data_IF_946308846039
#
_entry.id   IF_946308846039
#
_cell.length_a   1.000
_cell.length_b   1.000
_cell.length_c   1.000
_cell.angle_alpha   90.00
_cell.angle_beta   90.00
_cell.angle_gamma   90.00
#
_symmetry.space_group_name_H-M   'P 1'
#
loop_
_entity.id
_entity.type
_entity.pdbx_description
1 polymer ?
#
# COMPACT_ATOMS: atom_id res chain seq x y z
N UNK A 1 -19.07 31.02 3.38
CA UNK A 1 -17.80 30.43 2.46
C UNK A 1 -16.95 29.38 3.14
N UNK A 2 -17.53 28.51 2.97
CA UNK A 2 -17.03 26.80 3.46
C UNK A 2 -15.67 26.58 2.71
N UNK A 3 -14.41 26.45 4.24
CA UNK A 3 -13.50 26.28 4.26
C UNK A 3 -13.38 24.39 3.88
N UNK A 4 -13.51 23.62 2.69
CA UNK A 4 -12.86 22.52 2.31
C UNK A 4 -11.45 22.79 2.34
N UNK A 5 -10.52 22.14 3.26
CA UNK A 5 -9.21 21.90 3.34
C UNK A 5 -8.45 22.99 4.42
N UNK A 6 -8.88 22.82 5.35
CA UNK A 6 -8.42 23.03 6.70
C UNK A 6 -7.90 22.13 7.89
N UNK A 7 -8.05 21.07 7.58
CA UNK A 7 -7.91 19.46 8.58
C UNK A 7 -7.09 18.57 8.14
N UNK A 8 -6.14 19.23 7.37
CA UNK A 8 -4.89 17.76 7.04
C UNK A 8 -3.61 18.36 8.08
N UNK A 9 -4.48 18.12 9.32
CA UNK A 9 -3.47 17.85 10.69
C UNK A 9 -2.78 16.56 10.50
N UNK A 10 -1.15 16.42 10.14
CA UNK A 10 -0.74 15.29 10.21
C UNK A 10 -0.82 14.67 11.67
N UNK A 11 -1.66 14.70 12.46
CA UNK A 11 -2.22 13.99 13.48
C UNK A 11 -3.15 12.97 13.04
N UNK A 12 -3.81 12.67 12.18
CA UNK A 12 -4.46 11.52 11.70
C UNK A 12 -3.55 10.73 10.95
N UNK A 13 -2.26 10.62 10.41
CA UNK A 13 -1.59 10.02 9.96
C UNK A 13 -0.69 9.88 10.97
N UNK A 14 -0.51 10.28 11.77
CA UNK A 14 0.66 9.81 13.57
C UNK A 14 0.16 9.07 14.29
N UNK A 15 -1.61 9.13 14.52
CA UNK A 15 -2.34 8.07 15.07
C UNK A 15 -2.17 6.48 14.92
N UNK A 16 -2.25 6.05 13.75
CA UNK A 16 -1.89 4.62 13.22
C UNK A 16 -1.17 4.02 13.03
N UNK A 17 0.05 4.12 13.41
CA UNK A 17 1.39 3.53 13.56
C UNK A 17 1.62 3.12 14.96
N UNK A 18 1.13 1.82 14.85
CA UNK A 18 1.35 0.90 16.11
C UNK A 18 3.02 0.68 16.05
N UNK A 19 3.47 0.36 17.30
CA UNK A 19 5.00 0.54 17.34
C UNK A 19 5.71 -0.70 16.03
N UNK A 20 6.37 0.05 15.36
CA UNK A 20 7.20 -0.70 14.53
C UNK A 20 8.16 -1.33 15.62
N UNK A 21 8.35 -2.83 15.73
CA UNK A 21 9.46 -3.48 16.72
C UNK A 21 10.01 -3.21 16.26
N UNK A 22 11.08 -3.69 17.64
CA UNK A 22 12.53 -3.21 17.84
C UNK A 22 13.61 -3.53 16.35
N UNK A 23 12.96 -4.75 15.63
CA UNK A 23 13.59 -5.60 14.49
C UNK A 23 12.99 -4.60 13.26
N UNK A 24 11.63 -4.40 13.21
CA UNK A 24 11.13 -3.58 11.93
C UNK A 24 11.41 -2.24 11.79
N UNK A 25 11.67 -1.75 10.74
CA UNK A 25 11.82 -0.81 9.84
C UNK A 25 11.44 -0.20 7.90
N UNK A 26 10.68 -0.78 7.63
CA UNK A 26 9.87 -0.93 5.99
C UNK A 26 8.66 -1.09 6.25
N UNK A 27 7.57 -0.74 6.64
CA UNK A 27 6.05 -0.62 6.39
C UNK A 27 6.14 -0.71 5.17
N UNK A 28 5.17 -1.90 4.55
CA UNK A 28 4.53 -1.61 3.22
C UNK A 28 3.09 -2.81 2.94
N UNK A 29 2.42 -2.40 2.42
CA UNK A 29 1.23 -3.57 2.23
C UNK A 29 1.56 -4.45 1.02
N UNK A 30 1.10 -5.71 1.39
CA UNK A 30 1.03 -7.20 0.90
C UNK A 30 0.34 -6.39 -0.51
N UNK A 31 0.90 -7.22 -1.69
CA UNK A 31 0.61 -7.50 -2.98
C UNK A 31 -0.59 -8.06 -3.10
N UNK A 32 -1.83 -7.46 -3.60
CA UNK A 32 -3.26 -8.34 -4.29
C UNK A 32 -3.18 -8.94 -5.26
N UNK A 33 -2.62 -8.19 -6.43
CA UNK A 33 -2.45 -9.44 -7.40
C UNK A 33 -1.66 -10.75 -7.07
N UNK A 34 -1.75 -11.91 -7.22
CA UNK A 34 -0.96 -12.73 -6.98
C UNK A 34 0.05 -13.63 -8.27
N UNK A 35 -0.79 -13.08 -9.25
CA UNK A 35 -0.41 -13.77 -10.96
C UNK A 35 0.96 -12.10 -11.41
N UNK A 36 1.36 -10.98 -10.45
CA UNK A 36 2.19 -10.02 -11.06
C UNK A 36 3.21 -10.34 -11.38
N UNK A 37 4.15 -11.14 -10.68
CA UNK A 37 4.74 -12.41 -11.04
C UNK A 37 4.93 -13.47 -11.76
N UNK A 38 3.60 -13.88 -11.77
CA UNK A 38 3.48 -15.42 -12.23
C UNK A 38 3.71 -15.67 -13.53
N UNK A 39 3.28 -14.67 -14.59
CA UNK A 39 4.06 -14.54 -16.24
C UNK A 39 5.21 -14.64 -16.16
N UNK A 40 6.02 -14.23 -14.98
CA UNK A 40 7.63 -14.07 -15.25
C UNK A 40 7.95 -15.25 -14.74
N UNK A 41 7.55 -15.69 -14.16
CA UNK A 41 7.53 -17.49 -13.77
C UNK A 41 8.03 -17.41 -12.08
N UNK A 42 7.50 -18.49 -11.14
CA UNK A 42 8.09 -17.99 -9.68
C UNK A 42 8.84 -18.48 -9.01
N UNK A 43 10.39 -18.45 -10.37
CA UNK A 43 12.08 -18.23 -9.74
C UNK A 43 12.13 -17.26 -10.06
N UNK A 44 11.63 -16.18 -10.67
CA UNK A 44 12.37 -14.97 -11.09
C UNK A 44 12.74 -13.72 -10.31
N UNK A 45 11.35 -13.61 -9.16
CA UNK A 45 11.58 -12.63 -8.34
C UNK A 45 12.16 -12.71 -6.82
N UNK A 46 13.00 -12.42 -6.17
CA UNK A 46 12.62 -12.37 -4.68
C UNK A 46 12.08 -11.64 -3.76
N UNK A 47 10.82 -12.66 -3.73
CA UNK A 47 9.88 -11.48 -2.92
C UNK A 47 9.56 -12.61 -1.48
N UNK A 48 8.96 -11.90 -0.80
CA UNK A 48 8.41 -12.91 0.54
C UNK A 48 6.51 -13.00 -0.36
N UNK A 49 6.09 -14.27 0.04
CA UNK A 49 4.88 -14.47 -0.83
C UNK A 49 4.52 -14.04 -2.27
N UNK A 50 3.65 -13.21 -2.52
CA UNK A 50 3.15 -12.42 -3.46
C UNK A 50 4.17 -11.09 -3.72
N UNK A 51 4.72 -10.85 -2.85
CA UNK A 51 5.44 -9.76 -2.49
C UNK A 51 4.48 -8.46 -1.88
N UNK A 52 5.21 -7.37 -2.04
CA UNK A 52 4.81 -6.20 -1.33
C UNK A 52 4.51 -4.90 -2.52
N UNK A 53 3.68 -4.07 -2.97
CA UNK A 53 3.35 -2.75 -3.39
C UNK A 53 3.86 -1.47 -2.62
N UNK A 54 4.70 -0.95 -3.17
CA UNK A 54 5.15 0.04 -2.97
C UNK A 54 4.93 1.82 -3.14
N UNK A 55 3.24 1.52 -3.39
CA UNK A 55 2.42 2.25 -3.48
C UNK A 55 2.32 3.11 -2.75
N UNK A 56 2.19 2.99 -1.01
CA UNK A 56 3.18 3.40 0.18
C UNK A 56 3.99 2.51 0.96
N UNK A 57 5.08 3.32 1.84
CA UNK A 57 6.25 2.71 2.88
C UNK A 57 6.08 3.53 3.41
N UNK A 58 6.16 3.00 5.13
CA UNK A 58 6.41 3.42 6.06
C UNK A 58 7.90 3.17 6.81
N UNK A 59 8.39 4.14 6.55
CA UNK A 59 10.30 4.23 6.90
C UNK A 59 10.95 4.99 7.90
N UNK A 60 11.05 3.69 8.75
CA UNK A 60 11.83 4.17 10.11
C UNK A 60 13.54 4.34 9.67
N UNK A 61 13.57 5.98 9.12
CA UNK A 61 15.23 6.28 8.95
C UNK A 61 16.25 6.05 9.73
N UNK A 62 16.04 5.97 11.36
CA UNK A 62 17.21 6.30 12.20
C UNK A 62 17.71 4.19 12.17
N UNK A 63 16.49 3.96 12.14
CA UNK A 63 17.07 2.22 11.77
C UNK A 63 17.70 1.74 10.50
N UNK A 64 17.38 2.66 9.80
CA UNK A 64 17.78 2.29 8.11
C UNK A 64 19.07 2.67 8.33
N UNK A 65 19.66 3.96 8.54
CA UNK A 65 20.73 4.59 8.44
C UNK A 65 21.42 3.98 9.35
N UNK A 66 21.32 3.12 10.95
CA UNK A 66 21.90 2.34 11.93
C UNK A 66 22.35 0.62 10.90
N UNK A 67 21.80 0.29 9.93
CA UNK A 67 21.90 -0.89 9.14
C UNK A 67 22.77 -0.67 7.76
N UNK A 68 22.95 0.28 8.05
CA UNK A 68 23.62 0.53 6.33
C UNK A 68 23.01 0.72 5.07
N UNK A 69 21.37 1.25 5.17
CA UNK A 69 20.34 0.95 3.90
C UNK A 69 21.04 1.61 2.86
N UNK A 70 21.34 2.91 2.90
CA UNK A 70 22.47 3.05 1.37
C UNK A 70 23.10 1.95 1.01
N UNK A 71 24.37 1.39 1.38
CA UNK A 71 24.95 0.46 0.74
C UNK A 71 23.82 -0.66 0.25
N UNK A 72 22.95 -0.99 1.06
CA UNK A 72 22.36 -2.19 1.09
C UNK A 72 21.10 -2.20 -0.72
N UNK A 73 20.88 -1.11 -0.46
CA UNK A 73 19.93 -0.36 -1.28
C UNK A 73 20.41 -0.65 -2.52
N UNK A 74 21.80 0.06 -3.00
CA UNK A 74 22.59 0.48 -3.83
C UNK A 74 23.08 -0.87 -4.55
N UNK A 75 23.47 -2.08 -3.51
CA UNK A 75 24.12 -2.94 -3.81
C UNK A 75 22.89 -4.53 -4.44
N UNK A 76 22.41 -4.22 -3.68
CA UNK A 76 20.47 -4.66 -3.74
C UNK A 76 20.10 -4.49 -5.50
N UNK A 77 19.75 -2.76 -5.59
CA UNK A 77 19.53 -2.47 -6.68
C UNK A 77 20.76 -2.87 -8.16
N UNK A 78 21.78 -2.76 -8.07
CA UNK A 78 23.22 -2.83 -9.13
C UNK A 78 22.79 -4.95 -9.49
N UNK A 79 23.07 -5.66 -8.53
CA UNK A 79 22.82 -6.78 -8.33
C UNK A 79 21.58 -7.12 -9.18
N UNK A 80 20.64 -7.03 -8.95
CA UNK A 80 19.23 -6.92 -9.51
C UNK A 80 19.46 -6.35 -11.32
N UNK A 81 20.16 -5.15 -11.35
CA UNK A 81 19.89 -4.82 -13.10
C UNK A 81 20.58 -5.60 -13.41
N UNK A 82 21.68 -6.46 -13.13
CA UNK A 82 22.86 -7.06 -13.66
C UNK A 82 22.26 -8.19 -14.00
N UNK A 83 21.99 -9.32 -13.10
CA UNK A 83 21.00 -10.54 -13.24
C UNK A 83 19.32 -11.02 -13.55
N UNK A 84 19.00 -9.49 -13.65
CA UNK A 84 17.41 -9.81 -14.60
C UNK A 84 17.44 -9.06 -15.75
N UNK A 85 18.35 -7.85 -15.53
CA UNK A 85 18.32 -6.83 -16.91
C UNK A 85 17.41 -6.20 -17.02
N UNK A 86 16.06 -6.47 -16.50
CA UNK A 86 15.05 -5.39 -16.08
C UNK A 86 14.32 -5.37 -15.09
N UNK A 87 13.77 -4.40 -14.40
CA UNK A 87 12.76 -4.07 -13.03
C UNK A 87 11.51 -3.42 -13.61
N UNK A 88 10.85 -4.76 -14.00
CA UNK A 88 9.32 -4.44 -14.17
C UNK A 88 8.40 -3.50 -13.40
N UNK A 89 8.98 -3.22 -11.72
CA UNK A 89 8.34 -1.84 -11.03
C UNK A 89 9.55 -1.63 -9.87
N UNK A 90 10.84 -1.05 -10.91
CA UNK A 90 11.97 -0.31 -10.72
C UNK A 90 12.08 -0.79 -8.78
N UNK A 91 11.60 0.63 -8.18
CA UNK A 91 12.03 0.44 -6.74
C UNK A 91 11.61 -0.52 -5.96
N UNK A 92 10.20 -0.70 -6.11
CA UNK A 92 8.73 -2.16 -5.61
C UNK A 92 10.19 -3.60 -5.51
N UNK A 93 10.48 -3.49 -6.88
CA UNK A 93 11.54 -5.01 -7.03
C UNK A 93 12.35 -4.94 -5.94
N UNK A 94 12.90 -3.88 -5.98
CA UNK A 94 14.30 -3.37 -4.97
C UNK A 94 13.76 -3.74 -3.84
N UNK A 95 13.14 -3.07 -3.08
CA UNK A 95 12.56 -3.35 -2.05
C UNK A 95 12.21 -4.62 -1.27
N UNK A 96 11.58 -5.27 -2.73
CA UNK A 96 10.81 -6.65 -2.43
C UNK A 96 11.99 -7.77 -2.04
N UNK A 97 13.44 -7.23 -3.06
CA UNK A 97 14.37 -8.45 -2.95
C UNK A 97 14.99 -7.89 -1.45
N UNK A 98 15.48 -6.67 -1.00
CA UNK A 98 15.68 -6.38 0.30
C UNK A 98 14.98 -7.04 1.25
N UNK A 99 13.49 -7.50 1.22
CA UNK A 99 12.91 -7.68 2.24
C UNK A 99 13.10 -8.86 2.51
N UNK A 100 13.30 -9.95 1.12
CA UNK A 100 13.36 -11.33 1.44
C UNK A 100 14.17 -11.80 2.03
N UNK A 101 15.57 -11.22 2.17
CA UNK A 101 16.85 -11.47 2.35
C UNK A 101 16.81 -10.65 3.74
N UNK A 102 15.52 -9.60 4.17
CA UNK A 102 16.09 -9.15 5.41
C UNK A 102 14.61 -9.29 6.69
N UNK A 103 13.93 -10.25 6.48
CA UNK A 103 12.40 -10.51 6.67
C UNK A 103 12.19 -9.77 8.37
N UNK A 104 12.90 -9.36 8.87
CA UNK A 104 12.70 -8.94 9.96
C UNK A 104 12.29 -7.48 10.14
N UNK A 105 12.74 -6.70 8.88
CA UNK A 105 12.92 -5.28 8.56
C UNK A 105 11.20 -5.42 8.53
N UNK A 106 10.39 -5.98 7.54
CA UNK A 106 9.41 -5.81 7.55
C UNK A 106 8.20 -5.63 8.21
N UNK A 107 7.12 -4.43 8.48
CA UNK A 107 6.20 -4.45 9.16
C UNK A 107 5.18 -4.82 7.55
N UNK A 108 4.18 -5.61 7.83
CA UNK A 108 3.29 -5.43 7.26
C UNK A 108 1.99 -4.52 7.51
N UNK A 109 2.29 -3.45 6.69
CA UNK A 109 1.11 -2.43 7.20
C UNK A 109 -0.73 -2.84 6.43
N UNK A 110 -1.48 -2.65 7.10
CA UNK A 110 -2.82 -3.03 6.87
C UNK A 110 -3.28 -2.69 5.32
N UNK A 111 -3.80 -3.26 4.41
CA UNK A 111 -4.21 -3.10 2.96
C UNK A 111 -4.78 -2.48 2.69
N UNK A 112 -6.16 -1.83 3.61
CA UNK A 112 -6.46 -0.56 3.73
C UNK A 112 -6.50 0.10 3.26
N UNK A 113 -4.80 0.85 3.26
CA UNK A 113 -4.18 1.63 3.44
C UNK A 113 -3.02 1.74 2.02
N UNK A 114 -3.21 0.91 1.45
CA UNK A 114 -2.75 0.59 -0.21
C UNK A 114 -3.89 -0.55 -0.89
N UNK A 115 -4.76 0.35 -1.12
CA UNK A 115 -6.41 -0.75 -1.91
C UNK A 115 -5.61 -0.51 -3.53
N UNK A 116 -5.52 -1.90 -4.64
CA UNK A 116 -4.84 -1.86 -5.73
C UNK A 116 -6.22 -1.97 -6.45
N UNK A 117 -6.48 -1.59 -7.11
CA UNK A 117 -7.23 -1.79 -8.43
C UNK A 117 -6.97 -2.22 -9.74
N UNK A 118 -5.82 -2.90 -9.82
CA UNK A 118 -5.17 -3.69 -11.38
C UNK A 118 -5.94 -4.71 -11.59
N UNK A 119 -6.01 -5.05 -13.03
CA UNK A 119 -6.19 -6.38 -13.40
C UNK A 119 -5.92 -7.67 -12.38
N UNK A 120 -6.61 -8.57 -12.16
CA UNK A 120 -5.80 -9.39 -11.55
C UNK A 120 -5.80 -9.19 -10.13
N UNK A 121 -5.92 -8.08 -9.53
CA UNK A 121 -5.78 -8.17 -8.54
C UNK A 121 -7.38 -8.86 -7.29
N UNK A 122 -6.95 -9.36 -6.58
CA UNK A 122 -8.08 -10.24 -5.86
C UNK A 122 -8.44 -9.63 -4.33
N UNK A 123 -9.82 -9.17 -4.48
CA UNK A 123 -10.58 -8.43 -3.35
C UNK A 123 -10.41 -9.35 -2.09
N UNK A 124 -10.53 -10.40 -2.15
CA UNK A 124 -10.08 -11.54 -0.93
C UNK A 124 -8.90 -11.50 -0.26
N UNK A 125 -8.16 -10.29 -1.17
CA UNK A 125 -6.47 -10.30 -0.27
C UNK A 125 -6.65 -8.42 0.16
N UNK A 126 -7.46 -8.08 0.18
CA UNK A 126 -7.72 -6.84 0.79
C UNK A 126 -9.84 -6.29 0.93
N UNK A 127 -10.28 -7.09 1.72
CA UNK A 127 -11.81 -7.29 1.87
C UNK A 127 -11.85 -5.98 2.92
N UNK A 128 -12.01 -4.75 2.25
CA UNK A 128 -12.41 -3.55 3.13
C UNK A 128 -14.12 -3.06 2.42
N UNK A 129 -14.61 -3.07 3.87
CA UNK A 129 -15.90 -2.73 3.84
C UNK A 129 -15.61 -1.38 4.12
N UNK A 130 -15.91 -0.37 3.22
CA UNK A 130 -16.18 1.42 3.83
C UNK A 130 -17.37 1.10 4.04
N UNK A 131 -18.24 0.79 5.52
CA UNK A 131 -19.42 1.72 6.20
C UNK A 131 -19.49 2.72 5.72
N UNK A 132 -19.57 3.48 4.95
CA UNK A 132 -19.98 5.09 4.72
C UNK A 132 -21.31 5.40 5.62
N UNK A 133 -20.97 5.70 7.15
CA UNK A 133 -22.22 6.16 8.11
C UNK A 133 -23.20 6.68 7.00
N UNK A 134 -24.32 6.02 6.79
CA UNK A 134 -25.63 6.33 6.47
C UNK A 134 -26.06 7.06 7.60
N UNK A 135 -26.14 8.32 7.50
CA UNK A 135 -26.44 9.24 8.57
C UNK A 135 -27.79 9.07 8.40
N UNK A 136 -28.49 8.26 9.25
CA UNK A 136 -29.96 7.89 9.25
C UNK A 136 -30.29 9.21 10.30
N UNK A 137 -30.07 10.01 10.26
CA UNK A 137 -31.19 11.36 10.89
C UNK A 137 -32.42 11.59 10.05
N UNK A 138 -33.17 10.45 10.70
CA UNK A 138 -34.63 10.67 11.07
C UNK A 138 -35.10 12.13 11.47
N UNK A 139 -35.82 13.24 10.27
CA UNK A 139 -36.84 13.68 10.91
C UNK A 139 -37.76 14.40 9.51
N UNK A 140 -39.00 13.74 9.67
CA UNK A 140 -39.85 14.73 9.09
C UNK A 140 -39.84 14.97 7.39
N UNK A 141 -40.27 14.11 6.54
CA UNK A 141 -41.76 13.94 5.90
C UNK A 141 -42.22 13.10 5.18
N UNK A 142 -43.31 13.30 4.95
CA UNK A 142 -43.94 11.87 3.63
C UNK A 142 -43.84 12.71 2.86
N UNK A 143 -43.53 12.27 1.56
CA UNK A 143 -44.10 11.87 -0.04
C UNK A 143 -43.29 11.24 -1.13
N UNK A 144 -43.94 10.55 -1.68
CA UNK A 144 -43.80 9.67 -2.49
C UNK A 144 -42.90 10.76 -3.76
N UNK A 145 -41.31 10.40 -3.98
CA UNK A 145 -40.56 10.71 -5.65
C UNK A 145 -39.27 9.63 -4.95
N UNK A 146 -39.08 9.05 -6.12
CA UNK A 146 -38.18 8.12 -6.24
C UNK A 146 -37.06 8.95 -6.30
N UNK A 147 -36.06 8.53 -5.17
CA UNK A 147 -34.71 9.86 -5.12
C UNK A 147 -34.02 8.84 -5.49
N UNK A 148 -33.36 9.53 -6.88
CA UNK A 148 -32.03 8.79 -7.10
C UNK A 148 -30.92 9.09 -5.99
N UNK A 149 -30.24 8.31 -5.62
CA UNK A 149 -29.28 7.99 -5.43
C UNK A 149 -28.16 8.91 -6.04
N UNK A 150 -27.57 10.04 -5.27
CA UNK A 150 -26.39 10.58 -5.90
C UNK A 150 -25.50 10.02 -5.07
N UNK A 151 -24.85 8.93 -5.34
CA UNK A 151 -23.17 8.37 -5.07
C UNK A 151 -22.28 9.80 -5.34
N UNK A 152 -21.91 10.22 -3.47
CA UNK A 152 -20.83 10.74 -3.99
C UNK A 152 -19.28 9.97 -3.38
N UNK A 153 -18.53 9.79 -4.38
CA UNK A 153 -17.37 8.87 -4.40
C UNK A 153 -16.86 10.01 -4.13
N UNK A 154 -16.30 10.00 -2.49
CA UNK A 154 -15.26 11.06 -1.95
C UNK A 154 -13.86 10.04 -2.39
N UNK A 155 -12.85 10.32 -3.02
CA UNK A 155 -11.86 9.82 -3.44
C UNK A 155 -11.09 10.55 -3.02
N UNK A 156 -10.39 9.82 -1.54
CA UNK A 156 -9.36 10.16 -0.17
C UNK A 156 -7.86 9.31 -0.97
N UNK A 157 -7.54 10.40 -1.74
CA UNK A 157 -5.74 10.41 -2.17
C UNK A 157 -5.43 9.15 -2.28
N UNK A 158 -5.76 8.44 -3.02
CA UNK A 158 -5.07 6.49 -3.08
C UNK A 158 -3.65 6.73 -4.06
N UNK A 159 -2.41 6.60 -4.35
CA UNK A 159 -1.36 6.00 -5.37
C UNK A 159 -2.48 4.99 -5.75
N UNK A 160 -3.05 5.13 -6.69
CA UNK A 160 -3.95 3.90 -7.66
C UNK A 160 -2.67 4.02 -8.34
N UNK A 161 -1.52 2.99 -8.30
CA UNK A 161 -1.15 2.12 -9.38
C UNK A 161 -2.10 1.41 -10.73
N UNK A 162 -2.33 2.11 -11.34
CA UNK A 162 -3.12 1.65 -12.95
C UNK A 162 -1.83 0.76 -13.62
N UNK A 163 -1.79 0.22 -13.44
CA UNK A 163 -0.87 -1.36 -14.43
C UNK A 163 -1.37 -1.54 -15.23
N UNK A 164 -0.98 -1.12 -16.51
CA UNK A 164 -1.45 -1.56 -17.78
C UNK A 164 -1.01 -3.01 -18.40
#
# INVERSE_FOLDING_TARGET
MNRLMSDWGLDGISVQFYPIKNYECIGIAAEQNPTFYSNMGKRFWPALGYGYNAGILLIHLTKLRARGWDEIWMKTAFNLMREKRILPTGEQDVINAVLNRNKHWLYEIPCKWNIQLSAFSMRERCPVVWEFLLNRDDDNNNNNYRRKKKHYVTILYYNIQMLN
#
